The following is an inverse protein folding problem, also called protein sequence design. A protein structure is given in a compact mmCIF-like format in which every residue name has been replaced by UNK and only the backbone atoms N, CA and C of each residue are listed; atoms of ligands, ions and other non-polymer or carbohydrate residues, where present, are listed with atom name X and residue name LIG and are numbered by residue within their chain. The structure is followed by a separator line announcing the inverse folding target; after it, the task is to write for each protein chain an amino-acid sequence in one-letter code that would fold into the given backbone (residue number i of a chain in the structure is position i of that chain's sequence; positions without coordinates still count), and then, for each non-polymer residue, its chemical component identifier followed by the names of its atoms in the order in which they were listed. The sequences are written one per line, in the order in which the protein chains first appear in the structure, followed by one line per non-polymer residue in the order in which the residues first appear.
data_IF_381303290854
#
_entry.id   IF_381303290854
#
_cell.length_a   1.000
_cell.length_b   1.000
_cell.length_c   1.000
_cell.angle_alpha   90.00
_cell.angle_beta   90.00
_cell.angle_gamma   90.00
#
_symmetry.space_group_name_H-M   'P 1'
#
loop_
_entity.id
_entity.type
_entity.pdbx_description
1 polymer ?
#
# COMPACT_ATOMS: atom_id res chain seq x y z
N UNK A 1 16.91 3.04 42.38
CA UNK A 1 17.31 2.27 41.97
C UNK A 1 16.86 1.60 40.85
N UNK A 2 17.08 2.41 39.63
CA UNK A 2 16.27 2.56 38.24
C UNK A 2 16.64 0.75 37.83
N UNK A 3 15.77 -0.25 37.28
CA UNK A 3 15.74 -1.24 36.69
C UNK A 3 16.66 -1.12 35.31
N UNK A 4 17.59 -1.71 35.43
CA UNK A 4 18.41 -1.66 34.24
C UNK A 4 17.39 -2.49 32.98
N UNK A 5 17.51 -1.94 31.89
CA UNK A 5 16.36 -2.93 30.68
C UNK A 5 17.65 -3.24 29.87
N UNK A 6 17.66 -4.62 29.61
CA UNK A 6 18.99 -5.07 29.00
C UNK A 6 18.52 -4.63 27.36
N UNK A 7 19.54 -4.77 26.80
CA UNK A 7 19.75 -4.41 25.66
C UNK A 7 19.00 -5.13 24.33
N UNK A 8 17.98 -4.28 23.62
CA UNK A 8 16.94 -5.00 22.46
C UNK A 8 18.02 -5.70 21.88
N UNK A 9 17.97 -6.92 21.49
CA UNK A 9 19.04 -7.63 20.27
C UNK A 9 17.83 -7.20 19.08
N UNK A 10 19.05 -7.55 17.77
CA UNK A 10 18.10 -6.66 16.72
C UNK A 10 17.67 -7.86 16.28
N UNK A 11 15.85 -7.34 16.03
CA UNK A 11 15.35 -8.65 15.70
C UNK A 11 15.36 -8.74 14.13
N UNK A 12 16.41 -9.82 14.10
CA UNK A 12 16.27 -10.40 12.54
C UNK A 12 14.89 -10.79 12.43
N UNK A 13 14.16 -10.17 11.35
CA UNK A 13 13.08 -10.08 10.75
C UNK A 13 12.60 -11.59 9.90
N UNK A 14 12.28 -12.72 10.50
CA UNK A 14 11.74 -13.85 10.09
C UNK A 14 11.35 -13.63 8.23
N UNK A 15 12.03 -14.19 7.47
CA UNK A 15 11.72 -14.37 5.72
C UNK A 15 10.45 -14.06 5.75
N UNK A 16 8.90 -14.10 6.56
CA UNK A 16 7.52 -14.78 6.58
C UNK A 16 7.01 -12.87 6.50
N UNK A 17 8.19 -12.13 7.14
CA UNK A 17 7.33 -11.04 7.52
C UNK A 17 8.04 -10.11 6.29
N UNK A 18 8.80 -10.76 4.98
CA UNK A 18 8.94 -9.78 4.00
C UNK A 18 7.72 -10.30 2.70
N UNK A 19 6.65 -11.03 3.11
CA UNK A 19 5.47 -11.09 2.54
C UNK A 19 5.12 -9.57 2.31
N UNK A 20 4.72 -9.08 1.02
CA UNK A 20 3.97 -7.64 1.18
C UNK A 20 2.54 -8.01 2.07
N UNK A 21 2.44 -6.68 2.67
CA UNK A 21 1.12 -6.29 3.41
C UNK A 21 0.01 -5.91 2.34
N UNK A 22 -0.38 -6.67 1.39
CA UNK A 22 -1.74 -6.32 0.85
C UNK A 22 -2.55 -7.04 1.97
N UNK A 23 -3.50 -6.46 1.76
CA UNK A 23 -5.08 -6.72 2.55
C UNK A 23 -5.67 -7.42 2.31
N UNK A 24 -5.29 -8.49 0.82
CA UNK A 24 -6.12 -9.61 0.51
C UNK A 24 -7.38 -9.08 -0.17
N UNK A 25 -7.16 -8.42 -0.66
CA UNK A 25 -8.32 -7.63 -1.52
C UNK A 25 -8.93 -7.90 -2.51
N UNK A 26 -8.29 -8.82 -3.72
CA UNK A 26 -8.50 -9.02 -4.48
C UNK A 26 -9.89 -10.03 -4.42
N UNK A 27 -10.12 -10.67 -3.53
CA UNK A 27 -11.38 -11.60 -3.42
C UNK A 27 -12.73 -10.06 -3.47
N UNK A 28 -12.62 -9.05 -2.78
CA UNK A 28 -12.99 -8.14 -2.66
C UNK A 28 -13.44 -7.43 -4.26
N UNK A 29 -12.45 -7.09 -5.10
CA UNK A 29 -12.51 -5.99 -6.07
C UNK A 29 -12.54 -7.40 -7.27
N UNK A 30 -12.41 -8.94 -7.23
CA UNK A 30 -12.97 -9.54 -8.33
C UNK A 30 -14.74 -9.81 -8.08
N UNK A 31 -15.09 -9.92 -7.22
CA UNK A 31 -16.59 -9.42 -6.76
C UNK A 31 -17.22 -8.27 -7.28
N UNK A 32 -16.47 -6.91 -7.14
CA UNK A 32 -16.85 -5.91 -7.48
C UNK A 32 -16.77 -5.41 -9.04
N UNK A 33 -15.68 -6.29 -9.40
CA UNK A 33 -15.62 -6.02 -11.01
C UNK A 33 -16.70 -7.24 -11.89
N UNK A 34 -17.16 -8.37 -10.79
CA UNK A 34 -18.42 -9.30 -11.50
C UNK A 34 -20.01 -8.55 -11.67
N UNK A 35 -19.54 -7.43 -10.63
CA UNK A 35 -21.11 -6.75 -10.20
C UNK A 35 -21.69 -6.12 -11.56
N UNK A 36 -23.10 -6.52 -12.18
CA UNK A 36 -23.44 -5.92 -13.45
C UNK A 36 -24.01 -4.37 -13.44
N UNK A 37 -24.03 -3.70 -12.10
CA UNK A 37 -24.32 -2.28 -11.64
C UNK A 37 -23.34 -0.89 -12.45
N UNK A 38 -21.58 -1.83 -12.24
CA UNK A 38 -21.06 -0.90 -12.47
C UNK A 38 -20.32 -0.55 -13.38
N UNK A 39 -19.76 0.99 -13.57
CA UNK A 39 -19.42 1.45 -14.83
C UNK A 39 -18.11 0.57 -15.76
N UNK A 40 -18.04 0.16 -17.19
CA UNK A 40 -17.15 -0.77 -17.61
C UNK A 40 -15.78 0.00 -17.23
N UNK A 41 -15.15 0.89 -17.14
CA UNK A 41 -14.53 1.71 -16.06
C UNK A 41 -14.19 1.18 -14.97
N UNK A 42 -14.91 1.14 -14.08
CA UNK A 42 -14.80 0.82 -12.68
C UNK A 42 -14.68 -0.77 -12.51
N UNK A 43 -15.05 -1.14 -13.36
CA UNK A 43 -15.03 -3.01 -13.69
C UNK A 43 -13.33 -3.61 -13.93
N UNK A 44 -13.10 -2.49 -14.93
CA UNK A 44 -11.67 -2.45 -15.34
C UNK A 44 -10.67 -2.67 -14.30
N UNK A 45 -10.34 -1.14 -12.98
CA UNK A 45 -10.27 -0.91 -12.05
C UNK A 45 -9.96 -2.11 -11.39
N UNK A 46 -11.23 -2.80 -11.04
CA UNK A 46 -11.09 -3.71 -9.91
C UNK A 46 -10.42 -4.70 -10.68
N UNK A 47 -10.73 -5.50 -12.11
CA UNK A 47 -9.61 -6.10 -12.46
C UNK A 47 -8.55 -6.04 -12.23
N UNK A 48 -7.89 -5.01 -12.99
CA UNK A 48 -6.55 -4.36 -12.90
C UNK A 48 -5.86 -4.65 -11.28
N UNK A 49 -6.38 -3.77 -10.42
CA UNK A 49 -6.34 -4.52 -9.20
C UNK A 49 -6.15 -5.65 -8.33
N UNK A 50 -6.66 -6.27 -8.80
CA UNK A 50 -6.44 -7.96 -8.39
C UNK A 50 -5.49 -8.37 -9.18
N UNK A 51 -5.16 -8.29 -10.06
CA UNK A 51 -3.49 -8.81 -11.03
C UNK A 51 -2.88 -7.96 -10.03
N UNK A 52 -2.57 -7.00 -9.98
CA UNK A 52 -1.87 -6.07 -9.29
C UNK A 52 -1.44 -6.90 -7.45
N UNK A 53 -2.49 -6.94 -7.26
CA UNK A 53 -2.22 -7.56 -5.66
C UNK A 53 -1.92 -9.71 -5.99
N UNK A 54 -2.27 -9.67 -6.87
CA UNK A 54 -1.83 -10.96 -7.33
C UNK A 54 -0.55 -11.43 -7.40
N UNK A 55 0.23 -10.51 -9.00
CA UNK A 55 1.58 -10.41 -8.88
C UNK A 55 2.47 -9.69 -8.18
N UNK A 56 2.01 -9.39 -6.68
CA UNK A 56 2.98 -8.51 -5.81
C UNK A 56 2.93 -10.16 -5.15
N UNK A 57 1.82 -10.56 -4.74
CA UNK A 57 2.25 -12.03 -4.18
C UNK A 57 3.21 -13.12 -4.35
N UNK A 58 3.35 -12.67 -6.08
CA UNK A 58 3.74 -13.71 -6.61
C UNK A 58 5.33 -13.52 -6.09
N UNK A 59 5.48 -12.28 -6.41
CA UNK A 59 6.80 -11.57 -5.96
C UNK A 59 7.47 -10.59 -7.59
N UNK A 60 6.40 -10.52 -8.22
CA UNK A 60 6.39 -10.29 -9.55
C UNK A 60 6.32 -8.84 -9.56
N UNK A 61 6.93 -7.68 -8.77
CA UNK A 61 6.93 -6.59 -8.39
C UNK A 61 7.10 -5.81 -9.85
N UNK A 62 7.99 -5.80 -10.81
CA UNK A 62 7.71 -4.67 -11.70
C UNK A 62 6.12 -5.03 -12.42
N UNK A 63 5.60 -6.25 -12.82
CA UNK A 63 4.00 -6.49 -13.24
C UNK A 63 3.17 -5.40 -12.09
N UNK A 64 3.27 -5.98 -11.06
CA UNK A 64 2.66 -5.26 -9.52
C UNK A 64 2.42 -3.47 -9.62
N UNK A 65 3.34 -2.84 -9.92
CA UNK A 65 3.67 -1.97 -10.31
C UNK A 65 2.88 -1.05 -11.34
N UNK A 66 3.08 -2.09 -13.03
CA UNK A 66 2.44 -1.85 -14.10
C UNK A 66 0.66 -1.99 -14.08
N UNK A 67 0.31 -3.21 -12.86
CA UNK A 67 -1.09 -3.01 -12.73
C UNK A 67 -1.53 -2.21 -11.90
N UNK A 68 -1.06 -1.90 -10.84
CA UNK A 68 -1.36 -1.05 -9.87
C UNK A 68 -1.49 0.25 -10.37
N UNK A 69 -0.44 0.64 -11.46
CA UNK A 69 -0.74 1.81 -12.03
C UNK A 69 -2.04 2.34 -13.18
N UNK A 70 -2.15 1.04 -13.58
CA UNK A 70 -3.05 1.02 -14.78
C UNK A 70 -4.81 1.34 -13.94
N UNK A 71 -4.92 0.50 -12.63
CA UNK A 71 -6.21 0.33 -11.75
C UNK A 71 -5.95 1.98 -11.18
N UNK A 72 -5.15 2.61 -10.66
CA UNK A 72 -5.12 3.79 -10.03
C UNK A 72 -5.81 4.66 -10.88
N UNK A 73 -5.23 4.63 -11.80
CA UNK A 73 -5.56 6.00 -13.56
C UNK A 73 -6.91 5.97 -13.56
N UNK A 74 -7.63 4.61 -13.81
CA UNK A 74 -8.98 4.25 -13.74
C UNK A 74 -9.81 4.38 -12.73
N UNK A 75 -9.53 4.14 -11.28
CA UNK A 75 -10.18 4.61 -10.18
C UNK A 75 -10.22 6.12 -9.87
N UNK A 76 -9.10 6.90 -10.86
CA UNK A 76 -9.29 8.36 -10.42
C UNK A 76 -10.16 8.91 -11.37
N UNK A 77 -9.98 8.25 -12.70
CA UNK A 77 -11.17 9.09 -14.00
C UNK A 77 -12.88 8.27 -13.49
N UNK A 78 -12.95 7.16 -12.39
CA UNK A 78 -13.52 6.85 -11.84
C UNK A 78 -14.15 7.63 -10.86
N UNK A 79 -13.78 8.57 -10.06
CA UNK A 79 -13.57 9.11 -9.00
C UNK A 79 -13.60 8.26 -7.46
N UNK A 80 -13.49 6.96 -7.43
CA UNK A 80 -13.48 6.54 -6.47
C UNK A 80 -12.16 6.73 -5.79
N UNK A 81 -12.24 7.27 -4.56
CA UNK A 81 -11.37 7.66 -3.18
C UNK A 81 -10.98 6.29 -2.56
N UNK A 82 -12.27 5.28 -2.73
CA UNK A 82 -11.52 4.17 -1.97
C UNK A 82 -10.30 3.21 -2.92
N UNK A 83 -10.81 2.78 -4.26
CA UNK A 83 -10.01 1.81 -5.27
C UNK A 83 -8.75 2.66 -5.57
N UNK A 84 -8.34 4.24 -5.70
CA UNK A 84 -7.13 4.65 -5.58
C UNK A 84 -6.40 4.87 -4.35
N UNK A 85 -6.76 4.71 -3.26
CA UNK A 85 -5.65 4.50 -1.95
C UNK A 85 -5.92 3.26 -1.57
N UNK A 86 -6.26 2.27 -2.13
CA UNK A 86 -6.06 0.71 -2.07
C UNK A 86 -4.79 0.18 -3.28
N UNK A 87 -4.69 1.11 -4.48
CA UNK A 87 -3.88 1.16 -5.42
C UNK A 87 -2.94 1.54 -5.06
N UNK A 88 -2.71 2.85 -4.70
CA UNK A 88 -1.21 3.22 -4.31
C UNK A 88 -0.66 2.51 -3.32
N UNK A 89 -1.46 1.60 -2.63
CA UNK A 89 -0.61 0.95 -0.97
C UNK A 89 0.11 -0.19 -1.69
N UNK A 90 -0.51 -0.60 -3.30
CA UNK A 90 -0.19 -1.75 -3.66
C UNK A 90 1.32 -1.14 -4.39
N UNK A 91 1.72 -0.11 -5.14
CA UNK A 91 2.52 0.29 -5.58
C UNK A 91 3.67 0.88 -4.54
N UNK A 92 2.79 1.36 -3.41
CA UNK A 92 4.38 1.50 -2.23
C UNK A 92 5.11 0.15 -1.90
N UNK A 93 4.00 -0.83 -1.41
CA UNK A 93 4.40 -2.30 -1.27
C UNK A 93 4.79 -3.10 -2.59
N UNK A 94 5.00 -2.52 -3.59
CA UNK A 94 5.95 -3.34 -4.40
C UNK A 94 7.35 -2.62 -5.04
N UNK A 95 7.03 -1.16 -4.70
CA UNK A 95 8.36 -0.17 -4.42
C UNK A 95 9.26 -1.16 -3.42
N UNK A 96 8.54 -0.82 -2.39
CA UNK A 96 9.24 -1.79 -1.04
C UNK A 96 9.93 -3.30 -1.08
N UNK A 97 8.83 -3.75 -1.86
CA UNK A 97 9.53 -5.26 -2.73
C UNK A 97 10.57 -5.05 -3.51
N UNK A 98 11.15 -4.15 -4.25
CA UNK A 98 12.12 -4.40 -5.00
C UNK A 98 13.16 -2.90 -4.44
N UNK A 99 13.10 -3.20 -3.22
CA UNK A 99 14.09 -1.82 -2.26
C UNK A 99 13.65 -0.66 -2.98
N UNK A 100 13.55 0.00 -3.38
CA UNK A 100 13.23 1.32 -4.19
C UNK A 100 12.16 1.71 -2.88
N UNK A 101 12.50 1.61 -1.65
CA UNK A 101 12.29 2.68 -0.31
C UNK A 101 12.00 4.19 -0.40
N UNK A 102 13.04 4.94 -1.17
CA UNK A 102 12.67 6.30 -1.05
C UNK A 102 11.80 6.57 -1.91
N UNK A 103 11.35 5.90 -2.93
CA UNK A 103 10.31 6.35 -4.21
C UNK A 103 8.92 5.64 -3.48
N UNK A 104 8.55 4.59 -2.69
CA UNK A 104 7.76 4.49 -1.71
C UNK A 104 7.22 4.85 -0.95
N UNK A 105 8.15 6.30 -0.29
CA UNK A 105 7.85 7.35 0.91
C UNK A 105 7.80 8.62 0.13
N UNK A 106 8.00 8.57 -1.22
CA UNK A 106 7.78 10.01 -2.05
C UNK A 106 6.58 9.88 -2.03
N UNK A 107 6.01 8.56 -2.73
CA UNK A 107 4.41 8.63 -3.32
C UNK A 107 3.78 8.52 -2.15
N UNK A 108 3.87 7.91 -0.87
CA UNK A 108 2.95 7.71 0.23
C UNK A 108 3.01 9.28 0.35
N UNK A 109 3.99 10.00 0.78
CA UNK A 109 3.66 11.13 0.84
C UNK A 109 3.11 12.38 0.14
N UNK A 110 3.43 12.52 -0.73
CA UNK A 110 3.01 13.09 -2.34
C UNK A 110 1.39 12.73 -1.77
N UNK A 111 1.34 11.90 -2.16
CA UNK A 111 -0.08 11.22 -1.76
C UNK A 111 -1.57 11.65 -0.83
N UNK A 112 -0.68 11.19 0.53
CA UNK A 112 -1.07 11.49 1.63
C UNK A 112 -1.61 13.43 1.89
N UNK A 113 -1.14 14.18 1.36
CA UNK A 113 -0.90 15.69 0.91
C UNK A 113 -1.94 15.86 0.49
N UNK A 114 -2.09 15.34 -0.51
CA UNK A 114 -3.51 15.07 -1.80
C UNK A 114 -4.60 14.64 -0.76
N UNK A 115 -4.67 13.68 -0.30
CA UNK A 115 -5.79 13.05 0.38
C UNK A 115 -6.29 13.92 1.20
N UNK A 116 -5.32 14.56 1.83
CA UNK A 116 -5.54 15.96 3.10
C UNK A 116 -6.34 16.95 2.59
N UNK A 117 -5.85 17.89 1.13
CA UNK A 117 -6.51 18.62 0.70
C UNK A 117 -7.46 18.19 0.13
N UNK A 118 -7.83 17.02 -0.02
CA UNK A 118 -8.95 16.39 -0.81
C UNK A 118 -10.25 16.24 0.67
N UNK A 119 -9.78 16.42 1.80
CA UNK A 119 -10.14 16.08 2.82
C UNK A 119 -10.90 14.12 3.47
N UNK A 120 -10.22 13.68 2.40
CA UNK A 120 -10.41 12.21 2.02
C UNK A 120 -9.54 11.24 3.79
N UNK A 121 -10.07 11.45 4.98
CA UNK A 121 -9.26 10.64 6.15
C UNK A 121 -9.04 9.00 5.29
N UNK A 122 -9.63 8.78 5.18
CA UNK A 122 -9.67 7.36 4.75
C UNK A 122 -8.55 7.20 3.81
N UNK A 123 -8.23 7.75 2.75
CA UNK A 123 -6.90 7.99 1.97
C UNK A 123 -5.82 8.69 2.97
N UNK A 124 -5.72 9.36 3.88
CA UNK A 124 -5.07 9.33 4.29
C UNK A 124 -4.08 8.58 5.47
N UNK A 125 -5.38 8.04 5.93
CA UNK A 125 -4.87 6.65 7.21
C UNK A 125 -4.11 5.56 6.02
N UNK A 126 -4.56 5.41 5.01
CA UNK A 126 -4.13 4.63 4.01
C UNK A 126 -2.39 4.92 3.35
N UNK A 127 -2.26 6.42 3.47
CA UNK A 127 -1.20 6.57 2.98
C UNK A 127 -0.09 6.43 4.47
N UNK A 128 -0.44 6.84 5.49
CA UNK A 128 0.06 7.09 6.85
C UNK A 128 0.82 5.27 6.85
N UNK A 129 -0.15 4.40 6.95
CA UNK A 129 -0.35 2.97 6.98
C UNK A 129 1.04 2.70 6.37
N UNK A 130 1.36 2.95 4.78
CA UNK A 130 1.92 2.64 3.87
C UNK A 130 3.43 3.39 4.47
N UNK A 131 3.61 5.11 5.01
CA UNK A 131 4.57 5.45 5.30
C UNK A 131 5.23 4.40 6.52
N UNK A 132 4.27 4.06 7.56
CA UNK A 132 5.06 2.96 8.10
C UNK A 132 5.54 2.09 7.65
N UNK A 133 5.23 1.13 6.83
CA UNK A 133 5.07 0.15 6.21
C UNK A 133 7.07 -0.20 5.43
N UNK A 134 7.12 1.76 5.12
CA UNK A 134 8.25 1.79 3.76
C UNK A 134 9.54 1.76 5.32
N UNK A 135 8.57 2.66 6.39
CA UNK A 135 9.94 2.90 7.46
C UNK A 135 10.32 1.55 8.49
N UNK A 136 9.29 0.34 8.35
CA UNK A 136 9.55 -0.36 8.86
C UNK A 136 10.72 -1.73 8.29
N UNK A 137 10.51 -1.70 6.68
CA UNK A 137 11.37 -1.81 5.44
C UNK A 137 12.89 -1.55 5.44
N UNK A 138 13.16 -0.25 5.93
CA UNK A 138 14.25 0.56 6.30
C UNK A 138 14.36 0.29 7.15
N UNK A 139 13.88 -0.74 8.31
CA UNK A 139 14.77 -0.84 9.82
C UNK A 139 14.47 0.34 10.53
N UNK A 140 13.82 1.95 10.19
CA UNK A 140 13.42 3.15 11.06
C UNK A 140 12.36 2.70 12.04
N UNK A 141 12.07 1.47 12.92
CA UNK A 141 11.33 1.21 14.09
C UNK A 141 11.12 2.46 14.61
N UNK A 142 11.94 3.69 15.21
CA UNK A 142 11.33 4.42 15.63
C UNK A 142 9.99 5.40 14.92
N UNK A 143 10.60 5.65 14.26
CA UNK A 143 9.99 6.40 13.24
C UNK A 143 8.37 5.30 12.33
N UNK A 144 8.98 4.55 12.58
CA UNK A 144 7.46 3.52 11.60
C UNK A 144 6.20 3.78 13.38
N UNK A 145 6.89 3.58 14.47
CA UNK A 145 6.10 3.78 15.42
C UNK A 145 4.73 5.34 15.75
N UNK A 146 5.87 6.49 15.77
CA UNK A 146 5.76 7.61 15.42
C UNK A 146 4.72 8.18 14.51
N UNK A 147 4.68 6.97 12.92
CA UNK A 147 3.92 7.51 11.92
C UNK A 147 2.42 6.49 12.16
N UNK A 148 2.45 5.63 12.61
CA UNK A 148 1.36 4.40 12.92
C UNK A 148 0.42 5.01 13.76
N UNK A 149 0.96 5.61 15.10
CA UNK A 149 0.68 5.95 16.17
C UNK A 149 -0.01 7.72 16.05
N UNK A 150 0.04 8.14 15.16
CA UNK A 150 -0.17 9.79 14.82
C UNK A 150 -1.63 9.82 14.00
#
# INVERSE_FOLDING_TARGET
MEPDCPPLRPVRLCPQLQRPAVDGLRDVYSCLADDSSQSPQLKQACMLFSVAEGDLADGEADQALKAAGDALKSFRDAKDARGTADSLRVLVAAHCHKGETKEAERIATEEQKAFQAAGEKRGEAAMQLSLAEVALAEGRMEEAFKTASA
#
